data_IF_996647533751
#
_entry.id   IF_996647533751
#
_cell.length_a   1.000
_cell.length_b   1.000
_cell.length_c   1.000
_cell.angle_alpha   90.00
_cell.angle_beta   90.00
_cell.angle_gamma   90.00
#
_symmetry.space_group_name_H-M   'P 1'
#
loop_
_entity.id
_entity.type
_entity.pdbx_description
1 polymer ?
#
# COMPACT_ATOMS: atom_id res chain seq x y z
N UNK A 1 -19.35 -5.79 -17.10
CA UNK A 1 -17.70 -5.11 -17.61
C UNK A 1 -17.74 -4.16 -16.01
N UNK A 2 -16.62 -4.95 -15.08
CA UNK A 2 -15.56 -4.58 -14.27
C UNK A 2 -14.83 -3.02 -14.57
N UNK A 3 -14.93 -2.33 -13.59
CA UNK A 3 -14.13 -0.86 -13.96
C UNK A 3 -13.56 -0.62 -12.54
N UNK A 4 -12.52 -0.02 -13.21
CA UNK A 4 -11.67 0.67 -11.84
C UNK A 4 -11.80 2.12 -11.84
N UNK A 5 -11.83 2.64 -10.44
CA UNK A 5 -12.45 4.29 -9.91
C UNK A 5 -11.44 4.64 -9.27
N UNK A 6 -10.29 5.15 -9.47
CA UNK A 6 -9.21 6.43 -8.67
C UNK A 6 -9.76 6.47 -7.47
N UNK A 7 -9.36 5.93 -6.77
CA UNK A 7 -9.80 6.59 -4.95
C UNK A 7 -8.53 7.60 -4.70
N UNK A 8 -7.41 7.04 -4.45
CA UNK A 8 -6.47 7.85 -3.97
C UNK A 8 -4.85 7.14 -4.62
N UNK A 9 -3.66 8.46 -4.55
CA UNK A 9 -2.82 8.31 -4.50
C UNK A 9 -1.89 8.75 -3.60
N UNK A 10 -0.87 7.86 -2.94
CA UNK A 10 0.06 7.63 -2.18
C UNK A 10 1.31 7.71 -2.84
N UNK A 11 2.64 8.62 -1.97
CA UNK A 11 3.56 9.17 -2.24
C UNK A 11 4.67 8.67 -0.78
N UNK A 12 4.98 8.12 -0.46
CA UNK A 12 5.71 7.43 0.47
C UNK A 12 7.27 7.16 0.54
N UNK A 13 7.70 7.84 1.95
CA UNK A 13 9.04 6.74 1.78
C UNK A 13 9.38 5.91 2.72
N UNK A 14 10.07 4.77 2.53
CA UNK A 14 10.11 3.65 3.38
C UNK A 14 11.72 3.54 4.04
N UNK A 15 11.80 3.02 5.33
CA UNK A 15 12.81 2.75 5.83
C UNK A 15 13.01 1.12 6.31
N UNK A 16 13.99 0.91 5.52
CA UNK A 16 14.25 -1.18 5.14
C UNK A 16 14.51 -1.18 6.30
N UNK A 17 14.26 -2.26 7.43
CA UNK A 17 14.47 -3.40 8.49
C UNK A 17 14.85 -4.33 8.21
N UNK A 18 16.13 -5.15 7.75
CA UNK A 18 16.30 -6.35 7.55
C UNK A 18 15.85 -7.05 8.91
N UNK A 19 15.16 -8.12 8.53
CA UNK A 19 15.33 -9.29 9.73
C UNK A 19 16.20 -10.76 9.17
N UNK A 20 16.72 -10.83 8.04
CA UNK A 20 17.48 -12.31 7.78
C UNK A 20 17.00 -13.13 7.04
N UNK A 21 17.39 -14.38 6.65
CA UNK A 21 16.70 -15.41 6.27
C UNK A 21 16.15 -16.38 7.18
N UNK A 22 15.10 -16.84 6.40
CA UNK A 22 14.26 -17.93 7.29
C UNK A 22 13.86 -18.52 6.34
N UNK A 23 12.96 -19.95 6.47
CA UNK A 23 12.46 -21.05 5.24
C UNK A 23 11.75 -20.97 4.51
N UNK A 24 10.75 -19.57 4.94
CA UNK A 24 9.48 -19.00 4.25
C UNK A 24 10.52 -18.01 3.04
N UNK A 25 11.80 -17.38 3.10
CA UNK A 25 12.65 -16.31 2.40
C UNK A 25 13.23 -15.34 3.38
N UNK A 26 13.71 -14.89 2.73
CA UNK A 26 14.36 -13.35 3.30
C UNK A 26 13.09 -12.66 4.05
N UNK A 27 13.39 -12.08 5.21
CA UNK A 27 12.57 -11.47 5.80
C UNK A 27 13.34 -10.15 6.12
N UNK A 28 11.87 -8.63 5.34
CA UNK A 28 12.61 -7.27 5.69
C UNK A 28 10.89 -6.78 6.30
N UNK A 29 10.98 -5.87 7.07
CA UNK A 29 9.63 -5.02 7.14
C UNK A 29 10.39 -3.44 6.48
N UNK A 30 9.52 -2.89 6.07
CA UNK A 30 9.53 -1.75 5.19
C UNK A 30 8.49 -0.72 5.98
N UNK A 31 8.72 -0.24 7.24
CA UNK A 31 8.06 1.03 7.79
C UNK A 31 8.03 2.16 6.54
N UNK A 32 6.94 2.96 6.72
CA UNK A 32 6.87 4.10 5.66
C UNK A 32 5.76 5.18 6.18
N UNK A 33 6.26 6.19 5.92
CA UNK A 33 5.02 7.29 5.71
C UNK A 33 5.50 8.06 4.82
N UNK A 34 4.50 8.97 4.30
CA UNK A 34 4.12 9.85 3.53
C UNK A 34 2.44 10.96 3.24
N UNK A 35 2.25 11.26 2.37
CA UNK A 35 0.91 11.42 2.37
C UNK A 35 -0.14 10.86 1.19
N UNK A 36 -1.18 11.04 1.37
CA UNK A 36 -1.90 10.44 0.03
C UNK A 36 -3.26 11.93 0.20
N UNK A 37 -3.46 11.82 -1.52
CA UNK A 37 -4.44 12.99 -2.14
C UNK A 37 -5.56 12.02 -2.79
N UNK A 38 -6.59 12.70 -2.83
CA UNK A 38 -7.93 12.42 -3.44
C UNK A 38 -8.57 13.20 -3.78
N UNK A 39 -9.54 13.06 -4.72
CA UNK A 39 -10.83 13.43 -4.74
C UNK A 39 -11.73 13.41 -3.61
N UNK A 40 -11.84 12.51 -2.70
CA UNK A 40 -12.77 12.68 -2.15
C UNK A 40 -11.93 13.46 -0.59
N UNK A 41 -11.01 14.04 -0.69
CA UNK A 41 -10.69 15.21 0.34
C UNK A 41 -10.02 16.40 0.03
N UNK A 42 -10.16 17.38 0.46
CA UNK A 42 -9.23 18.56 0.02
C UNK A 42 -7.86 18.11 0.81
N UNK A 43 -6.58 18.74 0.33
CA UNK A 43 -5.18 19.01 0.69
C UNK A 43 -4.65 16.95 0.34
N UNK A 44 -3.42 17.14 1.26
CA UNK A 44 -2.73 15.75 2.10
C UNK A 44 -3.44 15.14 2.97
N UNK A 45 -3.22 13.98 3.17
CA UNK A 45 -3.49 13.27 4.17
C UNK A 45 -2.83 12.39 4.82
N UNK A 46 -2.18 12.47 5.98
CA UNK A 46 -1.00 11.38 6.03
C UNK A 46 -0.88 10.11 6.29
N UNK A 47 0.17 9.70 5.31
CA UNK A 47 -0.41 8.06 5.41
C UNK A 47 1.00 7.35 6.04
N UNK A 48 0.76 6.06 7.10
CA UNK A 48 1.94 4.93 7.71
C UNK A 48 1.63 4.05 7.67
N UNK A 49 2.94 3.05 8.28
CA UNK A 49 2.25 2.18 7.84
C UNK A 49 3.77 1.09 7.65
N UNK A 50 3.44 -0.20 7.76
CA UNK A 50 4.44 -1.23 7.49
C UNK A 50 4.14 -2.35 6.46
N UNK A 51 4.81 -2.45 5.73
CA UNK A 51 4.92 -3.79 4.73
C UNK A 51 6.30 -4.77 5.01
N UNK A 52 5.13 -6.07 5.61
CA UNK A 52 5.98 -6.94 5.58
C UNK A 52 6.01 -8.29 4.83
N UNK A 53 7.45 -7.89 4.17
CA UNK A 53 7.72 -8.43 3.40
C UNK A 53 8.69 -9.64 3.36
N UNK A 54 8.29 -10.56 2.46
CA UNK A 54 9.22 -11.66 2.14
C UNK A 54 10.07 -11.76 0.42
N UNK A 55 10.81 -11.80 0.62
CA UNK A 55 11.91 -12.00 -0.46
C UNK A 55 11.68 -13.39 -1.21
N UNK A 56 11.66 -13.60 -1.93
CA UNK A 56 11.34 -14.92 -2.70
C UNK A 56 12.58 -15.48 -2.98
N UNK A 57 12.73 -16.63 -3.60
CA UNK A 57 13.93 -17.28 -4.19
C UNK A 57 13.87 -16.65 -5.52
N UNK A 58 12.91 -16.47 -6.40
CA UNK A 58 12.64 -15.74 -7.69
C UNK A 58 12.99 -14.38 -7.57
N UNK A 59 13.34 -13.58 -6.31
CA UNK A 59 13.97 -12.21 -6.47
C UNK A 59 12.65 -11.24 -6.04
N UNK A 60 11.84 -11.69 -6.36
CA UNK A 60 10.35 -10.78 -5.97
C UNK A 60 10.14 -11.02 -4.68
N UNK A 61 9.06 -9.84 -4.46
CA UNK A 61 8.76 -9.77 -3.09
C UNK A 61 7.15 -10.24 -2.96
N UNK A 62 6.91 -11.11 -1.31
CA UNK A 62 5.49 -11.05 -1.07
C UNK A 62 5.21 -9.94 -0.18
N UNK A 63 4.31 -8.95 -0.73
CA UNK A 63 4.07 -8.19 0.50
C UNK A 63 2.71 -8.13 1.29
N UNK A 64 2.81 -7.82 2.71
CA UNK A 64 2.05 -7.76 3.53
C UNK A 64 1.48 -6.54 4.18
N UNK A 65 1.00 -5.81 3.32
CA UNK A 65 1.19 -4.01 4.38
C UNK A 65 -0.21 -3.96 5.06
N UNK A 66 0.07 -3.08 6.26
CA UNK A 66 -0.60 -2.54 6.89
C UNK A 66 -0.64 -1.16 7.66
N UNK A 67 -1.21 -0.50 7.06
CA UNK A 67 -1.07 1.03 7.22
C UNK A 67 -2.48 2.17 7.47
N UNK A 68 -2.73 3.22 7.97
CA UNK A 68 -3.60 3.73 8.11
C UNK A 68 -3.62 5.40 7.16
N UNK A 69 -4.40 5.84 6.63
CA UNK A 69 -4.69 7.20 5.63
C UNK A 69 -5.47 7.84 6.72
N UNK A 70 -4.94 9.41 7.02
CA UNK A 70 -5.81 10.25 8.38
C UNK A 70 -5.38 9.64 9.36
N UNK A 71 -6.03 10.82 9.90
CA UNK A 71 -5.95 10.53 11.63
C UNK A 71 -7.12 10.88 12.31
N UNK A 72 -7.58 10.38 13.35
CA UNK A 72 -8.36 10.70 14.71
C UNK A 72 -9.76 10.06 14.03
N UNK A 73 -10.93 10.96 13.47
CA UNK A 73 -12.11 10.66 13.35
C UNK A 73 -12.42 10.39 11.75
N UNK A 74 -10.76 10.60 10.87
CA UNK A 74 -10.78 10.63 9.11
C UNK A 74 -10.45 9.16 8.86
N UNK A 75 -9.72 8.49 10.09
CA UNK A 75 -8.67 7.11 9.86
C UNK A 75 -9.48 6.11 9.00
N UNK A 76 -8.76 5.89 7.62
CA UNK A 76 -9.27 4.85 7.17
C UNK A 76 -7.86 3.67 7.30
N UNK A 77 -8.36 2.56 7.91
CA UNK A 77 -7.65 1.13 7.91
C UNK A 77 -7.51 0.73 7.07
N UNK A 78 -5.88 0.17 6.13
CA UNK A 78 -5.70 -0.56 5.01
C UNK A 78 -5.07 -1.32 4.84
N UNK A 79 -5.41 -2.71 4.40
CA UNK A 79 -4.76 -4.02 4.37
C UNK A 79 -4.45 -3.95 3.03
N UNK A 80 -3.26 -4.58 2.84
CA UNK A 80 -2.77 -4.83 1.74
C UNK A 80 -1.81 -6.18 1.42
N UNK A 81 -1.98 -7.27 0.30
CA UNK A 81 -1.27 -7.95 -0.01
C UNK A 81 -1.44 -8.26 -1.31
N UNK A 82 -0.02 -8.58 -2.06
CA UNK A 82 0.48 -8.58 -3.45
C UNK A 82 1.83 -8.84 -3.34
N UNK A 83 1.93 -8.64 -4.95
CA UNK A 83 3.52 -9.03 -5.08
C UNK A 83 3.62 -8.04 -5.53
N UNK A 84 5.59 -7.63 -5.51
CA UNK A 84 6.11 -6.55 -5.86
C UNK A 84 7.13 -7.18 -7.18
N UNK A 85 7.40 -6.76 -8.03
CA UNK A 85 8.13 -6.85 -8.98
C UNK A 85 9.50 -6.14 -8.96
N UNK A 86 10.22 -7.01 -8.48
CA UNK A 86 11.79 -6.54 -8.36
C UNK A 86 12.44 -6.26 -9.45
N UNK A 87 13.09 -5.08 -10.47
CA UNK A 87 13.50 -5.10 -11.86
C UNK A 87 14.70 -4.54 -11.30
N UNK A 88 15.52 -4.30 -10.44
CA UNK A 88 16.76 -3.97 -9.68
C UNK A 88 17.14 -3.80 -8.22
N UNK A 89 18.17 -3.38 -8.01
CA UNK A 89 18.45 -2.96 -6.45
C UNK A 89 17.46 -2.12 -5.79
N UNK A 90 17.58 -1.02 -7.00
CA UNK A 90 16.68 0.45 -6.38
C UNK A 90 15.59 0.53 -6.50
N UNK A 91 14.90 -0.49 -7.96
CA UNK A 91 13.50 -0.19 -8.33
C UNK A 91 12.44 -1.26 -8.35
N UNK A 92 11.43 -1.15 -7.83
CA UNK A 92 10.28 -1.99 -7.94
C UNK A 92 9.29 -1.68 -7.93
N UNK A 93 7.71 -2.50 -8.68
CA UNK A 93 6.41 -2.34 -8.98
C UNK A 93 5.59 -3.42 -7.71
N UNK A 94 5.43 -2.57 -7.38
CA UNK A 94 3.83 -2.73 -6.39
C UNK A 94 3.05 -3.21 -7.29
N UNK A 95 2.20 -4.07 -6.90
CA UNK A 95 1.04 -4.69 -7.44
C UNK A 95 0.04 -5.05 -6.06
N UNK A 96 -0.85 -4.94 -5.37
CA UNK A 96 -1.64 -5.10 -4.07
C UNK A 96 -2.99 -5.33 -4.26
N UNK A 97 -3.59 -5.93 -3.57
CA UNK A 97 -5.01 -6.23 -3.69
C UNK A 97 -5.57 -5.76 -2.11
N UNK A 98 -5.89 -5.07 -1.99
CA UNK A 98 -6.40 -3.75 -0.95
C UNK A 98 -7.99 -3.92 -0.02
N UNK A 99 -8.13 -3.77 1.14
CA UNK A 99 -9.07 -3.72 1.71
C UNK A 99 -9.21 -2.72 2.31
N UNK A 100 -10.09 -2.21 2.73
CA UNK A 100 -10.35 -1.15 3.94
C UNK A 100 -11.26 -0.91 5.63
N UNK A 101 -11.08 -0.25 6.31
CA UNK A 101 -11.50 -0.23 7.56
C UNK A 101 -11.86 1.01 7.94
N UNK A 102 -13.21 1.41 8.30
CA UNK A 102 -13.36 3.15 8.92
C UNK A 102 -14.69 3.31 9.22
N UNK A 103 -14.55 4.29 10.18
CA UNK A 103 -15.25 4.69 11.04
C UNK A 103 -15.75 6.13 10.39
N UNK A 104 -15.55 6.39 9.36
CA UNK A 104 -15.85 7.95 8.45
C UNK A 104 -17.02 7.90 8.08
N UNK A 105 -18.13 7.95 8.45
CA UNK A 105 -18.98 8.65 7.66
C UNK A 105 -19.63 8.52 6.26
N UNK A 106 -18.47 9.54 6.44
CA UNK A 106 -18.82 10.58 4.99
C UNK A 106 -17.46 9.36 4.02
N UNK A 107 -17.12 8.21 4.10
CA UNK A 107 -16.14 7.36 3.59
C UNK A 107 -16.60 5.32 3.61
N UNK A 108 -17.85 5.64 4.31
CA UNK A 108 -18.52 4.31 5.22
C UNK A 108 -18.64 3.16 3.84
N UNK A 109 -18.49 4.04 2.90
CA UNK A 109 -18.50 2.69 1.72
C UNK A 109 -17.75 2.22 1.19
N UNK A 110 -16.20 2.50 2.10
CA UNK A 110 -15.26 1.89 1.94
C UNK A 110 -15.13 0.72 2.62
N UNK A 111 -15.92 0.64 3.39
CA UNK A 111 -15.86 -0.99 4.30
C UNK A 111 -16.27 -2.32 3.62
N UNK A 112 -17.15 -2.11 2.50
CA UNK A 112 -17.95 -3.06 1.62
C UNK A 112 -17.22 -3.18 0.12
N UNK A 113 -15.73 -2.50 -0.30
CA UNK A 113 -15.54 -2.38 -1.38
C UNK A 113 -14.48 -3.13 -1.17
N UNK A 114 -13.20 -3.36 -2.78
CA UNK A 114 -12.00 -4.29 -3.09
C UNK A 114 -11.38 -3.01 -3.72
N UNK A 115 -10.15 -2.85 -3.67
CA UNK A 115 -9.33 -2.28 -4.38
C UNK A 115 -7.94 -2.54 -4.97
N UNK A 116 -7.69 -2.15 -5.67
CA UNK A 116 -6.47 -2.45 -6.41
C UNK A 116 -5.43 -1.16 -5.80
N UNK A 117 -4.24 -1.31 -5.48
CA UNK A 117 -2.95 -0.54 -6.12
C UNK A 117 -2.01 -0.70 -6.73
N UNK A 118 -1.93 -0.28 -7.83
CA UNK A 118 -0.31 -0.35 -8.78
C UNK A 118 0.49 1.10 -8.26
N UNK A 119 1.46 0.80 -8.32
CA UNK A 119 2.37 2.00 -8.75
C UNK A 119 4.25 1.30 -8.97
N UNK A 120 4.86 2.26 -8.46
CA UNK A 120 6.34 2.11 -8.89
C UNK A 120 7.24 2.80 -7.53
N UNK A 121 8.53 2.41 -7.50
CA UNK A 121 9.48 2.73 -6.26
C UNK A 121 10.16 2.60 -6.69
N UNK A 122 11.06 3.65 -6.80
CA UNK A 122 12.92 3.80 -6.94
C UNK A 122 13.60 4.77 -5.79
N UNK A 123 14.71 4.21 -5.28
CA UNK A 123 15.27 4.59 -4.06
C UNK A 123 14.74 4.71 -2.77
N UNK A 124 13.78 3.90 -2.36
CA UNK A 124 13.05 3.96 -1.15
C UNK A 124 12.07 4.89 -0.75
N UNK A 125 11.75 5.69 -2.64
CA UNK A 125 10.80 6.20 -2.68
C UNK A 125 9.44 5.26 -3.47
N UNK A 126 8.27 5.25 -2.87
CA UNK A 126 7.07 4.62 -3.41
C UNK A 126 5.92 5.78 -3.83
N UNK A 127 5.15 5.53 -5.17
CA UNK A 127 3.89 6.31 -5.64
C UNK A 127 3.55 4.94 -5.79
N UNK A 128 1.88 5.02 -5.41
CA UNK A 128 0.83 4.01 -5.55
C UNK A 128 -0.29 4.73 -5.64
N UNK A 129 -1.10 4.27 -6.35
CA UNK A 129 -2.42 4.62 -7.17
C UNK A 129 -3.43 3.90 -6.54
N UNK A 130 -4.08 3.59 -5.73
CA UNK A 130 -5.36 2.89 -5.67
C UNK A 130 -7.06 2.83 -6.26
N UNK A 131 -6.81 1.72 -6.67
CA UNK A 131 -8.32 1.84 -7.45
C UNK A 131 -9.38 1.43 -6.79
N UNK A 132 -10.76 1.36 -6.40
CA UNK A 132 -11.80 0.60 -6.16
C UNK A 132 -11.93 0.07 -7.45
N UNK A 133 -12.57 -1.43 -7.32
CA UNK A 133 -13.01 -1.95 -8.16
C UNK A 133 -14.43 -2.21 -8.51
N UNK A 134 -15.04 -1.93 -9.27
CA UNK A 134 -16.41 -1.72 -9.21
C UNK A 134 -16.94 -2.70 -10.18
N UNK A 135 -18.15 -3.48 -9.77
CA UNK A 135 -18.10 -4.78 -10.35
C UNK A 135 -19.21 -4.25 -11.60
#
# INVERSE_FOLDING_TARGET
MPAFEEFCEIKALMAPRMLGKMPQGARIDFPFEGTATSSHWEGQRPVRGVDYVTVRSDGHMDLDIRATIGQKRQTIAYRGTGVSIVKSQIEAMPQELITFQTGNEDLAWLNTVVAVGLGGGEGGMISLTIYIVRP
#
